data_IF_869767859643
#
_entry.id   IF_869767859643
#
_cell.length_a   1.000
_cell.length_b   1.000
_cell.length_c   1.000
_cell.angle_alpha   90.00
_cell.angle_beta   90.00
_cell.angle_gamma   90.00
#
_symmetry.space_group_name_H-M   'P 1'
#
loop_
_entity.id
_entity.type
_entity.pdbx_description
1 polymer ?
#
# COMPACT_ATOMS: atom_id res chain seq x y z
N UNK A 1 -7.05 24.53 5.49
CA UNK A 1 -7.00 23.38 6.54
C UNK A 1 -5.55 22.44 6.58
N UNK A 2 -4.21 23.65 6.66
CA UNK A 2 -3.60 22.99 6.17
C UNK A 2 -2.98 23.62 8.36
N UNK A 3 -2.53 22.36 9.15
CA UNK A 3 -1.71 22.65 10.08
C UNK A 3 -2.27 21.74 10.97
N UNK A 4 -0.61 20.45 11.10
CA UNK A 4 -0.63 19.74 12.09
C UNK A 4 0.05 18.58 11.58
N UNK A 5 1.31 19.26 11.13
CA UNK A 5 2.56 18.10 10.89
C UNK A 5 3.53 18.64 12.00
N UNK A 6 3.58 19.39 13.50
CA UNK A 6 4.95 19.14 14.31
C UNK A 6 4.83 18.26 15.37
N UNK A 7 5.79 16.97 15.22
CA UNK A 7 6.63 16.70 16.24
C UNK A 7 6.19 15.35 17.27
N UNK A 8 6.19 13.87 16.20
CA UNK A 8 5.77 13.08 17.03
C UNK A 8 6.37 11.43 15.68
N UNK A 9 7.11 12.10 14.75
CA UNK A 9 7.78 11.29 14.05
C UNK A 9 8.35 9.45 14.50
N UNK A 10 7.44 8.83 15.36
CA UNK A 10 7.69 7.48 16.09
C UNK A 10 7.67 6.28 14.26
N UNK A 11 8.57 5.28 14.17
CA UNK A 11 8.05 3.98 13.69
C UNK A 11 6.50 3.98 13.49
N UNK A 12 5.56 4.31 14.48
CA UNK A 12 4.27 3.83 13.97
C UNK A 12 4.13 4.69 13.09
N UNK A 13 4.19 6.33 13.29
CA UNK A 13 3.39 6.97 12.60
C UNK A 13 4.06 6.48 10.70
N UNK A 14 5.47 6.78 10.28
CA UNK A 14 5.91 6.30 9.27
C UNK A 14 4.96 4.72 8.49
N UNK A 15 4.63 3.77 9.48
CA UNK A 15 4.38 2.75 9.24
C UNK A 15 2.62 2.57 9.09
N UNK A 16 1.75 3.01 9.88
CA UNK A 16 0.16 3.97 9.48
C UNK A 16 0.11 4.62 7.99
N UNK A 17 1.42 6.04 7.57
CA UNK A 17 1.44 6.33 6.18
C UNK A 17 1.32 5.56 5.32
N UNK A 18 2.59 4.71 5.23
CA UNK A 18 2.67 3.30 4.02
C UNK A 18 1.51 2.25 4.19
N UNK A 19 1.13 1.93 5.54
CA UNK A 19 -0.52 1.25 5.05
C UNK A 19 -1.32 1.81 4.63
N UNK A 20 -1.65 3.21 4.78
CA UNK A 20 -2.73 3.99 4.49
C UNK A 20 -2.49 4.05 3.05
N UNK A 21 -1.23 4.66 2.27
CA UNK A 21 -0.40 4.76 0.70
C UNK A 21 -1.34 3.09 0.48
N UNK A 22 -0.68 2.21 0.92
CA UNK A 22 -1.07 0.76 0.36
C UNK A 22 -2.49 0.65 -0.10
N UNK A 23 -2.86 0.70 1.00
CA UNK A 23 -4.80 0.52 0.73
C UNK A 23 -4.81 1.59 -0.20
N UNK A 24 -4.79 3.01 -0.21
CA UNK A 24 -5.12 3.72 -1.27
C UNK A 24 -5.28 3.03 -2.83
N UNK A 25 -3.94 2.68 -2.58
CA UNK A 25 -3.66 2.38 -3.47
C UNK A 25 -4.03 0.61 -4.24
N UNK A 26 -4.29 -0.05 -3.08
CA UNK A 26 -5.51 -1.09 -3.86
C UNK A 26 -6.59 -0.89 -4.24
N UNK A 27 -7.32 0.37 -3.16
CA UNK A 27 -8.67 0.84 -3.89
C UNK A 27 -8.59 1.21 -5.30
N UNK A 28 -8.28 1.93 -5.50
CA UNK A 28 -7.72 2.16 -6.96
C UNK A 28 -7.39 1.55 -7.95
N UNK A 29 -6.53 0.51 -7.70
CA UNK A 29 -6.38 -1.07 -8.49
C UNK A 29 -8.02 -1.42 -8.63
N UNK A 30 -8.46 -2.21 -7.80
CA UNK A 30 -9.72 -2.92 -7.76
C UNK A 30 -10.62 -1.62 -8.70
N UNK A 31 -11.00 -0.72 -8.33
CA UNK A 31 -12.21 0.23 -9.12
C UNK A 31 -11.72 0.48 -10.70
N UNK A 32 -10.46 0.32 -11.11
CA UNK A 32 -10.27 0.29 -12.61
C UNK A 32 -9.83 -1.24 -13.14
N UNK A 33 -9.40 -2.41 -12.12
CA UNK A 33 -9.16 -3.64 -12.76
C UNK A 33 -9.54 -4.79 -12.24
N UNK A 34 -10.49 -4.70 -11.11
CA UNK A 34 -11.46 -6.09 -10.18
C UNK A 34 -11.39 -7.39 -11.27
N UNK A 35 -11.99 -6.72 -12.50
CA UNK A 35 -12.19 -7.78 -13.32
C UNK A 35 -10.77 -8.97 -13.96
N UNK A 36 -9.67 -8.43 -13.35
CA UNK A 36 -8.81 -9.11 -13.92
C UNK A 36 -7.76 -9.01 -12.94
N UNK A 37 -7.78 -8.07 -11.19
CA UNK A 37 -6.95 -8.81 -10.55
C UNK A 37 -7.43 -10.06 -9.78
N UNK A 38 -6.22 -10.90 -9.42
CA UNK A 38 -6.51 -11.80 -8.26
C UNK A 38 -6.58 -11.61 -6.75
N UNK A 39 -5.11 -11.26 -7.02
CA UNK A 39 -4.80 -10.61 -5.51
C UNK A 39 -4.02 -9.36 -5.82
N UNK A 40 -3.84 -8.59 -4.53
CA UNK A 40 -3.27 -7.60 -4.11
C UNK A 40 -2.27 -8.11 -3.11
N UNK A 41 -1.10 -8.06 -2.94
CA UNK A 41 0.02 -8.37 -2.03
C UNK A 41 0.92 -7.56 -1.01
N UNK A 42 0.51 -6.98 -0.15
CA UNK A 42 1.92 -5.89 0.27
C UNK A 42 2.96 -6.73 0.96
N UNK A 43 4.50 -6.51 0.42
CA UNK A 43 5.41 -7.30 0.70
C UNK A 43 6.72 -6.07 1.25
N UNK A 44 7.61 -6.76 1.86
CA UNK A 44 8.93 -6.29 2.04
C UNK A 44 8.46 -5.60 3.70
N UNK A 45 9.44 -4.54 4.25
CA UNK A 45 9.70 -3.74 5.83
C UNK A 45 8.39 -3.05 5.95
N UNK A 46 7.19 -2.49 4.99
CA UNK A 46 5.59 -2.75 5.62
C UNK A 46 5.07 -3.28 5.79
N UNK A 47 4.95 -4.70 5.07
CA UNK A 47 4.29 -5.63 5.60
C UNK A 47 5.19 -6.45 6.79
N UNK A 48 6.57 -6.14 7.22
CA UNK A 48 7.08 -7.28 8.28
C UNK A 48 6.71 -5.69 9.75
N UNK A 49 6.29 -4.28 9.18
CA UNK A 49 6.52 -3.44 10.48
C UNK A 49 7.68 -3.15 10.80
N UNK A 50 8.47 -3.39 10.38
CA UNK A 50 10.26 -3.04 9.97
C UNK A 50 10.65 -1.57 9.42
N UNK A 51 9.71 -0.59 9.61
CA UNK A 51 9.85 0.13 8.43
C UNK A 51 10.61 1.61 9.02
N UNK A 52 11.85 2.08 7.87
CA UNK A 52 12.37 2.80 7.55
C UNK A 52 12.15 3.95 7.30
N UNK A 53 12.57 5.51 7.76
CA UNK A 53 12.05 6.68 6.79
C UNK A 53 12.37 6.28 5.51
N UNK A 54 13.41 5.49 4.84
CA UNK A 54 13.33 5.62 3.22
C UNK A 54 12.97 3.98 2.47
N UNK A 55 11.86 3.65 3.67
CA UNK A 55 11.16 2.58 3.32
C UNK A 55 10.43 3.13 2.21
N UNK A 56 9.80 2.19 1.64
CA UNK A 56 8.98 2.28 0.41
C UNK A 56 7.49 0.97 0.63
N UNK A 57 6.44 1.84 0.13
CA UNK A 57 5.70 0.32 0.32
C UNK A 57 5.60 -0.31 -1.02
N UNK A 58 5.97 -1.96 -0.88
CA UNK A 58 5.92 -2.61 -2.08
C UNK A 58 5.04 -3.39 -2.44
N UNK A 59 4.27 -3.60 -3.72
CA UNK A 59 3.12 -4.07 -3.61
C UNK A 59 3.20 -5.30 -4.80
N UNK A 60 2.67 -6.31 -4.61
CA UNK A 60 3.10 -7.41 -6.40
C UNK A 60 1.00 -7.51 -6.45
N UNK A 61 1.19 -6.89 -7.63
CA UNK A 61 -0.21 -7.49 -7.94
C UNK A 61 -0.23 -8.43 -9.23
N UNK A 62 -1.42 -9.76 -8.69
CA UNK A 62 -1.47 -10.97 -9.16
C UNK A 62 -3.00 -10.90 -10.19
N UNK A 63 -2.43 -11.09 -11.38
CA UNK A 63 -3.29 -10.69 -12.81
C UNK A 63 -3.72 -12.19 -13.21
N UNK A 64 -5.13 -12.27 -13.67
CA UNK A 64 -5.56 -13.61 -14.56
C UNK A 64 -6.05 -12.75 -15.54
N UNK A 65 -4.90 -12.24 -16.81
CA UNK A 65 -5.46 -12.52 -17.71
C UNK A 65 -5.99 -13.75 -18.78
N UNK A 66 -5.67 -14.47 -18.24
CA UNK A 66 -6.61 -16.03 -18.85
C UNK A 66 -8.40 -16.40 -18.86
N UNK A 67 -8.37 -16.04 -18.11
CA UNK A 67 -9.91 -15.36 -17.49
C UNK A 67 -11.09 -14.73 -18.24
N UNK A 68 -10.54 -13.92 -19.28
CA UNK A 68 -11.25 -13.74 -20.34
C UNK A 68 -11.69 -14.07 -21.46
N UNK A 69 -12.89 -15.12 -21.33
CA UNK A 69 -13.32 -15.73 -22.84
C UNK A 69 -14.94 -15.82 -22.24
#
# INVERSE_FOLDING_TARGET
MEEHLKGSGGRGDLLSLRLEESRRFAAKALEKYSGIIKSIVLFGPVAKGEVTPESDANIFLILDDTAQE
#
